data_IF_070109254422
#
_entry.id   IF_070109254422
#
_cell.length_a   1.000
_cell.length_b   1.000
_cell.length_c   1.000
_cell.angle_alpha   90.00
_cell.angle_beta   90.00
_cell.angle_gamma   90.00
#
_symmetry.space_group_name_H-M   'P 1'
#
loop_
_entity.id
_entity.type
_entity.pdbx_description
1 polymer ?
#
# COMPACT_ATOMS: atom_id res chain seq x y z
N UNK A 1 17.63 16.50 7.37
CA UNK A 1 17.72 15.62 6.35
C UNK A 1 17.42 13.96 6.92
N UNK A 2 15.96 13.63 6.99
CA UNK A 2 15.77 12.19 7.16
C UNK A 2 16.64 11.57 6.56
N UNK A 3 17.32 10.52 7.48
CA UNK A 3 18.30 9.72 7.07
C UNK A 3 17.64 8.42 6.20
N UNK A 4 18.79 8.42 5.22
CA UNK A 4 18.26 6.97 4.77
C UNK A 4 18.38 5.66 5.52
N UNK A 5 18.43 5.77 6.84
CA UNK A 5 18.57 4.87 7.50
C UNK A 5 17.72 3.91 7.80
N UNK A 6 16.72 3.35 6.84
CA UNK A 6 16.30 2.19 7.12
C UNK A 6 14.86 1.92 5.60
N UNK A 7 15.69 2.56 4.94
CA UNK A 7 15.10 2.36 3.70
C UNK A 7 14.78 0.58 3.08
N UNK A 8 13.84 -0.09 2.51
CA UNK A 8 13.61 -1.52 2.37
C UNK A 8 13.64 -0.92 0.77
N UNK A 9 14.46 -2.11 0.03
CA UNK A 9 14.67 -1.86 -1.33
C UNK A 9 14.68 -3.34 -2.41
N UNK A 10 13.57 -3.34 -2.53
CA UNK A 10 13.21 -4.42 -3.64
C UNK A 10 13.49 -3.95 -4.84
N UNK A 11 13.92 -5.55 -5.25
CA UNK A 11 14.65 -4.95 -6.96
C UNK A 11 14.00 -6.52 -7.67
N UNK A 12 13.82 -6.08 -8.86
CA UNK A 12 13.60 -7.43 -9.91
C UNK A 12 13.70 -6.42 -11.30
N UNK A 13 14.80 -6.38 -11.38
CA UNK A 13 15.20 -5.40 -12.20
C UNK A 13 13.99 -5.93 -14.04
N UNK A 14 13.85 -4.73 -14.26
CA UNK A 14 13.91 -3.27 -14.35
C UNK A 14 12.54 -2.41 -13.38
N UNK A 15 12.30 -3.45 -12.45
CA UNK A 15 11.10 -2.63 -11.54
C UNK A 15 12.22 -2.89 -10.13
N UNK A 16 11.98 -2.01 -8.99
CA UNK A 16 12.11 -1.80 -7.69
C UNK A 16 11.09 -1.50 -6.76
N UNK A 17 11.04 -1.53 -5.70
CA UNK A 17 10.21 -0.93 -5.06
C UNK A 17 10.79 -0.28 -3.46
N UNK A 18 11.02 1.02 -3.35
CA UNK A 18 11.19 1.46 -2.09
C UNK A 18 10.41 2.05 -1.03
N UNK A 19 10.96 1.27 0.13
CA UNK A 19 9.47 1.69 1.20
C UNK A 19 10.72 1.95 2.94
N UNK A 20 10.11 2.60 3.49
CA UNK A 20 10.29 2.50 5.05
C UNK A 20 9.64 1.05 5.72
N UNK A 21 10.29 1.11 6.67
CA UNK A 21 10.33 -0.12 7.69
C UNK A 21 8.88 -0.23 8.01
N UNK A 22 7.81 0.98 8.07
CA UNK A 22 6.37 0.99 8.35
C UNK A 22 5.70 0.30 7.06
N UNK A 23 6.29 0.34 5.77
CA UNK A 23 5.29 -0.25 5.16
C UNK A 23 4.25 0.84 4.21
N UNK A 24 3.91 1.85 4.69
CA UNK A 24 3.37 2.56 4.04
C UNK A 24 3.95 3.31 2.68
N UNK A 25 3.53 3.65 1.95
CA UNK A 25 3.80 4.78 0.46
C UNK A 25 3.19 6.24 1.25
N UNK A 26 3.65 7.25 1.63
CA UNK A 26 2.48 7.92 1.14
C UNK A 26 3.19 9.29 0.82
N UNK A 27 3.49 8.60 -0.72
CA UNK A 27 4.20 9.91 -1.28
C UNK A 27 5.33 11.12 -1.22
N UNK A 28 6.09 10.74 -0.37
CA UNK A 28 6.87 11.31 0.16
C UNK A 28 8.38 10.74 -0.68
N UNK A 29 9.46 11.63 -0.78
CA UNK A 29 10.82 11.26 -0.98
C UNK A 29 10.96 10.51 -1.80
N UNK A 30 11.89 9.14 -1.82
CA UNK A 30 11.99 8.43 -2.90
C UNK A 30 10.81 6.87 -2.68
N UNK A 31 10.32 6.79 -1.55
CA UNK A 31 9.41 5.84 -1.82
C UNK A 31 8.30 5.56 -2.70
N UNK A 32 8.03 4.77 -3.04
CA UNK A 32 7.07 4.09 -4.26
C UNK A 32 7.43 2.73 -5.16
N UNK A 33 6.74 2.38 -6.14
CA UNK A 33 6.94 1.44 -7.00
C UNK A 33 8.12 2.32 -8.07
N UNK A 34 8.77 1.52 -8.97
CA UNK A 34 9.54 1.84 -9.72
C UNK A 34 9.39 1.00 -11.06
N UNK A 35 9.29 1.07 -12.28
CA UNK A 35 9.42 0.42 -13.91
C UNK A 35 10.34 1.43 -14.58
N UNK A 36 11.64 1.00 -15.19
CA UNK A 36 12.74 1.58 -16.17
C UNK A 36 13.03 3.06 -15.50
N UNK A 37 12.57 3.14 -14.60
CA UNK A 37 13.63 4.85 -13.43
C UNK A 37 12.03 5.43 -13.27
N UNK A 38 10.76 4.91 -13.69
CA UNK A 38 9.89 5.97 -13.36
C UNK A 38 8.81 5.59 -12.02
N UNK A 39 8.45 6.03 -11.00
CA UNK A 39 7.57 5.84 -9.91
C UNK A 39 6.01 6.13 -10.59
N UNK A 40 5.94 4.24 -10.63
CA UNK A 40 4.44 4.06 -10.97
C UNK A 40 3.74 4.13 -9.70
N UNK A 41 4.10 3.96 -8.61
CA UNK A 41 2.73 4.67 -7.58
C UNK A 41 3.67 5.21 -6.35
N UNK A 42 3.41 6.59 -6.17
CA UNK A 42 4.36 6.83 -5.26
C UNK A 42 3.32 6.62 -3.45
N UNK A 43 2.02 6.69 -3.29
CA UNK A 43 1.42 6.45 -2.73
C UNK A 43 0.72 5.09 -2.70
N UNK A 44 0.14 4.32 -1.26
CA UNK A 44 0.08 3.46 -1.06
C UNK A 44 0.00 2.90 0.68
N UNK A 45 -1.05 4.06 1.28
CA UNK A 45 -1.56 3.90 2.65
C UNK A 45 -2.84 3.41 2.65
N UNK A 46 -2.49 2.70 3.87
CA UNK A 46 -3.88 1.40 3.89
C UNK A 46 -4.43 1.89 5.39
N UNK A 47 -5.93 2.50 5.67
CA UNK A 47 -6.24 2.29 6.79
C UNK A 47 -7.01 0.80 6.88
N UNK A 48 -7.65 0.79 8.17
CA UNK A 48 -8.86 -0.08 8.81
C UNK A 48 -9.41 0.39 9.61
N UNK A 49 -11.01 0.20 9.44
CA UNK A 49 -11.95 1.41 9.72
C UNK A 49 -11.55 2.48 10.12
N UNK A 50 -10.92 3.79 8.86
CA UNK A 50 -10.17 4.80 9.57
C UNK A 50 -9.01 4.95 10.17
N UNK A 51 -9.14 3.54 10.43
CA UNK A 51 -7.34 3.84 11.35
C UNK A 51 -6.24 3.51 10.82
N UNK A 52 -5.08 3.99 10.86
CA UNK A 52 -3.97 3.86 9.95
C UNK A 52 -2.89 2.55 11.10
N UNK A 53 -2.87 1.58 10.38
CA UNK A 53 -2.46 0.28 11.29
C UNK A 53 -0.80 0.73 11.71
N UNK A 54 -0.58 0.34 13.28
CA UNK A 54 0.47 1.18 14.06
C UNK A 54 1.84 -0.28 13.21
N UNK A 55 2.61 0.17 12.49
CA UNK A 55 3.86 -0.41 12.18
C UNK A 55 4.56 -1.18 13.41
N UNK A 56 4.87 -2.68 13.29
CA UNK A 56 5.12 -3.23 14.38
C UNK A 56 6.85 -3.87 13.90
N UNK A 57 7.03 -4.09 12.48
CA UNK A 57 7.70 -4.89 11.57
C UNK A 57 7.69 -4.48 10.50
N UNK A 58 9.25 -4.05 9.68
CA UNK A 58 9.50 -4.01 8.54
C UNK A 58 10.28 -4.87 7.97
N UNK A 59 10.76 -5.50 7.25
CA UNK A 59 11.85 -6.38 6.98
C UNK A 59 12.41 -6.89 5.41
N UNK A 60 13.37 -6.71 4.82
CA UNK A 60 13.49 -7.90 3.40
C UNK A 60 12.98 -9.30 3.54
N UNK A 61 12.49 -9.68 3.08
CA UNK A 61 12.34 -11.55 2.77
C UNK A 61 12.94 -12.17 1.71
N UNK A 62 13.52 -11.48 0.65
CA UNK A 62 14.09 -11.72 0.05
C UNK A 62 14.31 -10.61 -1.25
N UNK A 63 15.38 -10.58 -2.37
CA UNK A 63 15.95 -9.57 -2.93
C UNK A 63 14.83 -8.62 -3.55
N UNK A 64 13.81 -9.15 -3.97
CA UNK A 64 12.62 -8.65 -4.72
C UNK A 64 11.60 -8.41 -3.65
N UNK A 65 11.44 -8.88 -2.58
CA UNK A 65 10.66 -9.10 -1.30
C UNK A 65 10.23 -8.30 -0.33
N UNK A 66 10.05 -7.33 0.29
CA UNK A 66 9.51 -6.83 1.91
C UNK A 66 7.94 -7.55 2.52
N UNK A 67 8.31 -7.93 3.59
CA UNK A 67 7.38 -7.83 4.54
C UNK A 67 7.22 -7.19 5.71
N UNK A 68 6.08 -6.27 5.83
CA UNK A 68 5.98 -5.72 6.61
C UNK A 68 4.76 -6.11 7.58
N UNK A 69 4.56 -5.69 9.08
CA UNK A 69 3.42 -6.66 10.09
C UNK A 69 3.22 -5.17 11.15
N UNK A 70 1.64 -5.08 10.62
CA UNK A 70 1.19 -3.80 11.81
C UNK A 70 0.07 -3.88 12.31
N UNK A 71 -0.67 -4.01 13.44
CA UNK A 71 -1.91 -4.11 13.93
C UNK A 71 -2.75 -2.80 13.92
N UNK A 72 -3.83 -3.52 14.53
CA UNK A 72 -5.16 -1.96 14.25
C UNK A 72 -6.00 -2.50 15.56
N UNK A 73 -6.69 -1.70 16.41
CA UNK A 73 -7.03 -1.97 17.56
C UNK A 73 -8.41 -1.22 17.12
N UNK A 74 -9.65 -2.13 16.48
CA UNK A 74 -10.98 -1.94 16.26
C UNK A 74 -11.70 -1.23 17.44
N UNK A 75 -10.96 -1.94 18.81
CA UNK A 75 -12.36 -1.84 19.76
C UNK A 75 -13.16 -2.58 19.98
N UNK A 76 -12.86 -3.62 19.51
CA UNK A 76 -13.89 -4.79 19.08
C UNK A 76 -13.78 -5.76 20.58
N UNK A 77 -12.78 -6.14 21.44
CA UNK A 77 -12.29 -6.69 22.48
C UNK A 77 -11.93 -5.90 23.56
N UNK A 78 -12.36 -5.85 24.69
CA UNK A 78 -12.01 -5.26 25.90
C UNK A 78 -10.21 -5.26 25.90
N UNK A 79 -9.71 -4.14 26.34
CA UNK A 79 -8.51 -4.38 26.93
C UNK A 79 -7.23 -3.37 25.94
N UNK A 80 -6.36 -3.36 25.82
CA UNK A 80 -5.66 -2.12 24.88
C UNK A 80 -5.04 -3.24 23.74
N UNK A 81 -5.00 -4.78 23.64
CA UNK A 81 -4.33 -5.65 22.81
C UNK A 81 -5.18 -5.29 21.54
N UNK A 82 -4.38 -5.71 20.11
CA UNK A 82 -4.80 -5.23 18.86
C UNK A 82 -6.24 -6.42 18.57
N UNK A 83 -6.85 -6.49 17.28
CA UNK A 83 -7.57 -7.48 17.25
C UNK A 83 -7.76 -7.94 15.66
N UNK A 84 -6.76 -6.97 15.02
CA UNK A 84 -6.35 -7.37 13.85
C UNK A 84 -5.05 -6.72 13.64
N UNK A 85 -4.47 -7.97 12.37
CA UNK A 85 -3.20 -7.92 12.42
C UNK A 85 -3.19 -8.02 11.00
N UNK A 86 -2.54 -6.43 10.55
CA UNK A 86 -2.24 -6.73 8.79
C UNK A 86 -0.78 -6.88 8.35
N UNK A 87 -1.04 -8.15 7.36
CA UNK A 87 0.43 -8.28 6.69
C UNK A 87 0.51 -7.71 5.40
N UNK A 88 1.57 -7.11 5.30
CA UNK A 88 1.67 -6.52 3.78
C UNK A 88 3.16 -7.02 3.44
N UNK A 89 2.44 -7.98 1.99
CA UNK A 89 3.67 -8.34 1.48
C UNK A 89 3.97 -7.73 0.14
N UNK A 90 5.04 -7.12 -0.11
CA UNK A 90 5.47 -6.26 -0.99
C UNK A 90 6.45 -6.58 -2.43
N UNK A 91 6.32 -6.40 -3.69
CA UNK A 91 7.24 -7.27 -4.60
C UNK A 91 7.58 -6.33 -5.37
N UNK A 92 8.81 -6.04 -6.28
CA UNK A 92 9.79 -5.42 -6.88
C UNK A 92 8.72 -5.08 -7.49
N UNK A 93 7.94 -6.40 -8.58
CA UNK A 93 7.04 -6.46 -9.77
C UNK A 93 5.83 -5.82 -9.93
N UNK A 94 5.41 -5.15 -8.53
CA UNK A 94 4.56 -4.45 -9.00
C UNK A 94 3.64 -4.77 -7.91
N UNK A 95 3.50 -5.80 -7.29
CA UNK A 95 2.39 -6.67 -6.63
C UNK A 95 2.19 -6.41 -5.33
N UNK A 96 1.36 -5.86 -4.70
CA UNK A 96 1.27 -5.71 -3.03
C UNK A 96 -0.14 -6.39 -2.38
N UNK A 97 0.04 -7.41 -1.24
CA UNK A 97 -0.86 -8.35 -1.29
C UNK A 97 -1.02 -7.72 -0.14
N UNK A 98 -2.00 -7.61 0.38
CA UNK A 98 -2.45 -6.99 1.99
C UNK A 98 -3.37 -8.79 2.61
N UNK A 99 -3.20 -9.12 4.15
CA UNK A 99 -3.66 -9.76 4.42
C UNK A 99 -4.12 -9.59 5.81
N UNK A 100 -5.55 -9.34 6.33
CA UNK A 100 -5.93 -9.34 7.55
C UNK A 100 -6.27 -10.77 8.09
N UNK A 101 -5.64 -10.18 9.50
CA UNK A 101 -5.75 -11.25 10.14
C UNK A 101 -6.50 -11.09 11.59
N UNK A 102 -7.70 -11.83 11.72
CA UNK A 102 -8.76 -11.22 13.12
C UNK A 102 -8.12 -12.00 14.54
N UNK A 103 -7.63 -11.38 15.62
CA UNK A 103 -6.94 -12.18 16.68
C UNK A 103 -8.54 -12.06 18.09
N UNK A 104 -9.55 -11.28 17.33
CA UNK A 104 -10.45 -11.05 18.01
C UNK A 104 -11.89 -12.86 18.35
N UNK A 105 -12.31 -12.44 19.67
CA UNK A 105 -12.75 -13.68 19.82
C UNK A 105 -14.59 -13.69 18.82
N UNK A 106 -14.82 -12.48 18.53
CA UNK A 106 -15.93 -12.16 17.85
C UNK A 106 -15.62 -12.01 16.57
N UNK A 107 -16.78 -12.22 15.56
CA UNK A 107 -16.60 -11.73 14.42
C UNK A 107 -16.52 -10.31 13.86
N UNK A 108 -15.78 -9.79 13.07
CA UNK A 108 -15.57 -8.42 12.52
C UNK A 108 -16.07 -7.71 11.65
N UNK A 109 -16.58 -6.81 11.73
CA UNK A 109 -17.03 -6.10 10.44
C UNK A 109 -15.82 -4.84 10.18
N UNK A 110 -15.32 -4.53 9.12
CA UNK A 110 -14.27 -3.92 8.70
C UNK A 110 -14.37 -2.99 7.94
N UNK A 111 -13.93 -2.25 7.07
CA UNK A 111 -13.36 -1.31 6.08
C UNK A 111 -12.04 -0.88 5.92
N UNK A 112 -11.69 -2.13 4.78
CA UNK A 112 -10.44 -2.01 4.29
C UNK A 112 -10.56 -0.57 3.50
N UNK A 113 -9.52 0.56 3.39
CA UNK A 113 -9.39 1.79 2.35
C UNK A 113 -7.33 1.86 2.23
N UNK A 114 -7.65 1.64 0.71
CA UNK A 114 -6.20 1.80 0.25
C UNK A 114 -6.09 3.51 -0.59
N UNK A 115 -5.58 4.38 -0.04
CA UNK A 115 -5.39 5.26 -0.65
C UNK A 115 -4.35 5.25 -1.83
N UNK A 116 -4.38 5.73 -2.74
CA UNK A 116 -3.22 5.10 -4.16
C UNK A 116 -2.70 6.34 -4.65
N UNK A 117 -2.07 6.52 -5.73
CA UNK A 117 -1.37 7.95 -5.75
C UNK A 117 0.23 7.61 -6.84
N UNK A 118 0.45 8.57 -7.76
CA UNK A 118 1.35 8.58 -8.36
C UNK A 118 1.60 9.73 -8.88
N UNK A 119 2.73 10.63 -8.94
CA UNK A 119 3.50 11.77 -9.78
C UNK A 119 3.94 11.46 -10.89
N UNK A 120 4.07 9.80 -11.55
CA UNK A 120 4.73 9.59 -12.42
C UNK A 120 5.89 10.33 -12.79
N UNK A 121 7.01 10.45 -11.60
CA UNK A 121 7.67 11.16 -12.00
C UNK A 121 9.56 10.40 -12.49
N UNK A 122 10.27 11.21 -12.69
CA UNK A 122 11.26 10.06 -13.34
C UNK A 122 12.01 10.36 -11.96
N UNK A 123 13.46 9.10 -11.23
CA UNK A 123 13.62 8.75 -10.18
C UNK A 123 15.03 9.98 -10.07
N UNK A 124 15.28 10.40 -11.21
CA UNK A 124 16.42 11.65 -10.97
C UNK A 124 15.97 12.86 -10.80
N UNK A 125 14.50 13.39 -11.28
CA UNK A 125 14.02 14.28 -10.69
C UNK A 125 13.35 13.71 -9.10
N UNK A 126 13.11 13.08 -9.00
CA UNK A 126 12.57 12.82 -7.60
C UNK A 126 13.69 13.45 -6.66
N UNK A 127 15.21 12.65 -6.80
CA UNK A 127 16.25 12.64 -6.01
C UNK A 127 16.95 14.16 -6.07
N UNK A 128 16.47 14.82 -6.67
CA UNK A 128 16.70 16.08 -7.07
C UNK A 128 15.78 17.09 -6.28
N UNK A 129 14.55 16.46 -6.30
CA UNK A 129 13.35 17.10 -5.21
C UNK A 129 12.44 18.18 -6.29
N UNK A 130 12.83 17.58 -7.45
CA UNK A 130 11.39 18.14 -8.52
C UNK A 130 11.08 18.05 -9.53
N UNK A 131 10.13 16.57 -8.56
CA UNK A 131 9.05 15.79 -8.63
C UNK A 131 7.66 16.56 -8.81
N UNK A 132 6.99 16.42 -9.44
CA UNK A 132 5.54 17.15 -10.15
C UNK A 132 4.43 16.76 -8.94
N UNK A 133 3.48 17.38 -9.07
CA UNK A 133 2.42 17.24 -8.00
C UNK A 133 1.53 15.75 -8.72
N UNK A 134 1.03 15.03 -7.45
CA UNK A 134 -0.08 14.03 -8.27
C UNK A 134 -0.75 14.25 -9.29
N UNK A 135 -1.05 13.21 -9.61
CA UNK A 135 -1.79 12.93 -11.48
C UNK A 135 -3.24 12.62 -10.84
N UNK A 136 -3.88 13.36 -11.49
CA UNK A 136 -5.39 12.94 -10.75
C UNK A 136 -5.52 11.75 -11.57
N UNK A 137 -6.29 10.45 -10.90
CA UNK A 137 -6.70 9.33 -10.96
C UNK A 137 -8.14 9.01 -11.63
N UNK A 138 -7.90 8.45 -12.55
CA UNK A 138 -9.06 7.86 -13.24
C UNK A 138 -9.81 6.51 -12.82
N UNK A 139 -11.28 6.37 -12.92
CA UNK A 139 -11.15 4.69 -12.28
C UNK A 139 -11.12 3.45 -13.44
N UNK A 140 -10.60 2.14 -13.43
CA UNK A 140 -10.36 1.73 -14.33
C UNK A 140 -10.14 -0.06 -13.80
N UNK A 141 -11.06 -0.55 -14.37
CA UNK A 141 -11.62 -1.86 -14.31
C UNK A 141 -11.77 -2.03 -12.70
N UNK A 142 -11.75 -3.00 -11.88
CA UNK A 142 -11.56 -3.07 -10.23
C UNK A 142 -10.12 -2.47 -9.51
N UNK A 143 -10.00 -0.99 -10.29
CA UNK A 143 -9.06 -0.16 -10.11
C UNK A 143 -9.20 1.18 -10.50
N UNK A 144 -7.77 1.58 -10.51
CA UNK A 144 -7.74 3.46 -10.66
C UNK A 144 -6.48 3.21 -11.40
N UNK A 145 -6.61 4.12 -12.57
CA UNK A 145 -5.23 4.55 -13.82
C UNK A 145 -5.16 5.97 -13.74
N UNK A 146 -3.41 6.09 -14.33
CA UNK A 146 -2.93 7.70 -13.96
C UNK A 146 -2.52 7.66 -15.49
N UNK A 147 -2.17 9.07 -16.02
CA UNK A 147 -1.90 9.15 -17.41
C UNK A 147 -1.26 10.25 -17.45
N UNK A 148 0.17 10.29 -17.85
CA UNK A 148 0.35 12.00 -18.12
C UNK A 148 1.71 11.64 -18.75
N UNK A 149 2.04 12.56 -19.86
CA UNK A 149 2.73 12.81 -20.74
C UNK A 149 3.90 11.47 -21.12
N UNK A 150 3.23 10.78 -21.93
CA UNK A 150 3.88 9.27 -22.66
C UNK A 150 4.13 8.68 -21.29
N UNK A 151 3.77 8.92 -19.93
CA UNK A 151 3.69 7.59 -19.18
C UNK A 151 1.68 6.95 -18.76
N UNK A 152 2.12 5.98 -18.07
CA UNK A 152 0.67 5.21 -17.67
C UNK A 152 0.75 4.88 -16.73
N UNK A 153 0.23 4.43 -15.38
CA UNK A 153 0.20 3.47 -14.53
C UNK A 153 -0.95 3.34 -14.53
N UNK A 154 -1.38 1.56 -13.92
CA UNK A 154 -2.72 1.06 -13.41
C UNK A 154 -2.84 0.30 -12.51
N UNK A 155 -2.77 0.76 -11.22
CA UNK A 155 -3.32 -0.23 -10.12
C UNK A 155 -5.11 -1.17 -10.33
N UNK A 156 -4.77 -2.15 -10.43
CA UNK A 156 -6.08 -3.99 -10.08
C UNK A 156 -5.86 -3.93 -8.95
N UNK A 157 -7.25 -4.33 -8.45
CA UNK A 157 -7.15 -5.26 -7.01
C UNK A 157 -8.07 -6.35 -7.26
N UNK A 158 -7.94 -8.04 -6.51
CA UNK A 158 -8.19 -8.76 -5.97
C UNK A 158 -8.37 -9.19 -4.79
N UNK A 159 -9.84 -9.11 -4.33
CA UNK A 159 -11.01 -9.29 -5.39
C UNK A 159 -11.25 -7.69 -5.45
N UNK A 160 -12.24 -7.45 -6.37
CA UNK A 160 -12.75 -5.93 -6.67
C UNK A 160 -12.99 -5.33 -5.56
N UNK A 161 -12.72 -4.03 -5.40
CA UNK A 161 -13.21 -3.07 -4.14
C UNK A 161 -15.00 -2.99 -4.61
N UNK A 162 -15.62 -3.28 -3.36
CA UNK A 162 -16.80 -2.62 -3.27
C UNK A 162 -17.06 -0.71 -3.75
N UNK A 163 -16.16 -0.13 -3.77
CA UNK A 163 -16.13 1.15 -3.94
C UNK A 163 -14.76 1.51 -4.74
N UNK A 164 -14.57 2.63 -5.55
CA UNK A 164 -13.84 2.91 -6.09
C UNK A 164 -13.66 4.39 -6.52
N UNK A 165 -12.83 5.73 -5.88
CA UNK A 165 -13.15 6.87 -5.49
C UNK A 165 -11.86 7.56 -6.42
N UNK A 166 -11.89 8.24 -7.42
CA UNK A 166 -10.76 8.25 -8.79
C UNK A 166 -10.48 9.34 -8.31
N UNK A 167 -11.08 10.55 -7.55
CA UNK A 167 -10.97 12.07 -7.21
C UNK A 167 -10.29 12.03 -5.77
N UNK A 168 -10.14 10.87 -4.86
CA UNK A 168 -9.71 10.90 -4.16
C UNK A 168 -8.57 9.58 -4.15
N UNK A 169 -8.34 8.71 -5.00
CA UNK A 169 -7.25 7.60 -5.04
C UNK A 169 -7.61 6.62 -4.82
N UNK A 170 -8.74 6.67 -4.30
CA UNK A 170 -9.37 5.65 -2.96
C UNK A 170 -9.97 4.24 -4.04
N UNK A 171 -9.36 3.13 -3.11
CA UNK A 171 -10.25 1.45 -2.89
C UNK A 171 -10.92 1.11 -2.28
N UNK A 172 -11.91 0.31 -1.83
CA UNK A 172 -12.29 0.30 -0.53
C UNK A 172 -13.31 -1.04 -0.87
N UNK A 173 -12.79 -1.94 0.11
CA UNK A 173 -14.00 -2.79 0.58
C UNK A 173 -14.09 -2.89 2.30
N UNK A 174 -15.86 -4.33 2.18
CA UNK A 174 -16.77 -4.19 3.50
C UNK A 174 -15.98 -5.67 3.85
N UNK A 175 -15.40 -5.75 4.76
CA UNK A 175 -14.84 -7.00 5.19
C UNK A 175 -15.57 -8.04 6.36
N UNK A 176 -15.79 -9.18 6.07
CA UNK A 176 -16.19 -9.94 7.44
C UNK A 176 -15.29 -10.44 7.69
N UNK A 177 -14.80 -10.79 9.08
CA UNK A 177 -13.58 -11.63 9.43
C UNK A 177 -14.44 -12.43 10.52
N UNK A 178 -14.67 -13.94 10.61
CA UNK A 178 -14.52 -14.47 11.77
C UNK A 178 -13.34 -14.09 12.93
N UNK A 179 -13.77 -14.79 14.02
CA UNK A 179 -12.63 -15.12 14.84
C UNK A 179 -11.77 -15.70 14.65
N UNK A 180 -10.29 -15.74 14.54
CA UNK A 180 -8.90 -16.68 13.67
C UNK A 180 -9.15 -16.17 12.32
N UNK A 181 -10.18 -15.31 11.62
CA UNK A 181 -10.61 -15.30 10.01
C UNK A 181 -9.12 -14.55 9.39
N UNK A 182 -9.16 -14.43 8.03
CA UNK A 182 -8.03 -13.78 7.59
C UNK A 182 -8.72 -13.89 6.01
N UNK A 183 -8.52 -12.81 5.67
CA UNK A 183 -8.98 -12.06 3.98
C UNK A 183 -7.65 -11.61 3.72
N UNK A 184 -7.51 -11.97 2.03
CA UNK A 184 -6.37 -11.20 1.24
C UNK A 184 -7.50 -11.05 0.49
N UNK A 185 -6.38 -9.04 -0.27
CA UNK A 185 -6.30 -8.34 -1.57
C UNK A 185 -4.99 -8.57 -1.89
N UNK A 186 -4.75 -8.43 -3.04
CA UNK A 186 -4.00 -8.19 -4.06
C UNK A 186 -3.85 -7.11 -4.59
N UNK A 187 -3.07 -5.85 -4.83
CA UNK A 187 -3.43 -5.20 -5.78
C UNK A 187 -1.80 -5.06 -6.57
N UNK A 188 -2.54 -4.58 -7.88
CA UNK A 188 -1.07 -4.73 -9.02
C UNK A 188 -1.09 -3.86 -10.09
#
# INVERSE_FOLDING_TARGET
>A
MPSAHASLVCVALPAFAVSAEHGQLDGSGLEGFYHGGRRLLSRCQVRVSGAEPVALQGRMTAAGRARFIATVRTGAEPGPDPDVILERLRNASGLERLTLFSSATRPLRLQLEAQLGTDLAELGAIAAGAAGGEVDAGVWESGLRWAAAGAQSVVTADPPPDTAVASAGLLRWELQLPPGGRHTIELR
#
